data_IF_549234798069
#
_entry.id   IF_549234798069
#
_cell.length_a   1.000
_cell.length_b   1.000
_cell.length_c   1.000
_cell.angle_alpha   90.00
_cell.angle_beta   90.00
_cell.angle_gamma   90.00
#
_symmetry.space_group_name_H-M   'P 1'
#
loop_
_entity.id
_entity.type
_entity.pdbx_description
1 polymer ?
#
# COMPACT_ATOMS: atom_id res chain seq x y z
N UNK A 1 47.86 -21.09 -14.04
CA UNK A 1 47.48 -21.91 -12.70
C UNK A 1 46.04 -21.53 -12.36
N UNK A 2 45.11 -21.83 -13.06
CA UNK A 2 44.19 -21.60 -12.08
C UNK A 2 43.07 -20.15 -12.36
N UNK A 3 42.59 -19.91 -13.22
CA UNK A 3 40.91 -20.03 -13.78
C UNK A 3 39.94 -20.60 -12.33
N UNK A 4 39.55 -19.84 -12.12
CA UNK A 4 38.52 -20.20 -10.80
C UNK A 4 37.06 -19.86 -11.53
N UNK A 5 37.03 -20.82 -12.22
CA UNK A 5 35.32 -20.44 -12.73
C UNK A 5 34.17 -20.37 -11.64
N UNK A 6 33.69 -19.72 -11.09
CA UNK A 6 32.63 -19.80 -10.24
C UNK A 6 31.39 -20.28 -10.71
N UNK A 7 31.14 -21.50 -10.58
CA UNK A 7 29.98 -22.13 -10.46
C UNK A 7 28.48 -21.08 -10.79
N UNK A 8 28.09 -21.20 -12.06
CA UNK A 8 26.70 -19.87 -12.43
C UNK A 8 25.64 -21.37 -11.41
N UNK A 9 25.90 -21.47 -10.53
CA UNK A 9 24.52 -21.97 -9.87
C UNK A 9 23.56 -20.73 -9.08
N UNK A 10 22.18 -20.45 -10.01
CA UNK A 10 21.61 -20.12 -9.58
C UNK A 10 20.95 -20.09 -8.27
N UNK A 11 21.08 -19.30 -7.66
CA UNK A 11 20.20 -19.61 -6.11
C UNK A 11 18.99 -20.09 -5.93
N UNK A 12 18.32 -21.07 -4.91
CA UNK A 12 17.50 -21.79 -4.89
C UNK A 12 15.86 -20.42 -4.68
N UNK A 13 14.91 -20.71 -5.26
CA UNK A 13 13.86 -19.60 -5.15
C UNK A 13 12.80 -20.23 -4.32
N UNK A 14 12.22 -18.96 -3.13
CA UNK A 14 11.14 -19.63 -2.36
C UNK A 14 9.66 -18.78 -2.69
N UNK A 15 8.88 -19.55 -3.18
CA UNK A 15 7.40 -19.52 -3.69
C UNK A 15 6.42 -19.68 -3.07
N UNK A 16 5.38 -18.42 -2.39
CA UNK A 16 4.12 -18.11 -1.87
C UNK A 16 3.16 -18.27 -2.98
N UNK A 17 2.08 -18.71 -3.05
CA UNK A 17 1.27 -18.56 -4.56
C UNK A 17 0.00 -18.65 -3.42
N UNK A 18 -0.76 -17.27 -4.15
CA UNK A 18 -2.58 -17.03 -3.53
C UNK A 18 -3.15 -17.15 -5.04
N UNK A 19 -3.98 -17.81 -4.63
CA UNK A 19 -5.27 -18.47 -5.51
C UNK A 19 -4.90 -19.63 -6.28
N UNK A 20 -6.11 -20.55 -5.58
CA UNK A 20 -5.88 -22.14 -5.85
C UNK A 20 -6.90 -22.47 -7.01
N UNK A 21 -7.32 -21.33 -7.80
CA UNK A 21 -8.37 -21.95 -9.05
C UNK A 21 -7.45 -22.83 -10.48
N UNK A 22 -7.40 -22.70 -11.29
CA UNK A 22 -6.74 -22.80 -12.94
C UNK A 22 -5.15 -22.25 -12.82
N UNK A 23 -5.17 -21.01 -12.79
CA UNK A 23 -4.03 -20.45 -12.08
C UNK A 23 -2.85 -20.66 -10.87
N UNK A 24 -3.28 -21.36 -9.88
CA UNK A 24 -2.14 -22.13 -9.24
C UNK A 24 -2.32 -23.33 -9.11
N UNK A 25 -2.88 -23.88 -10.14
CA UNK A 25 -2.44 -25.05 -10.20
C UNK A 25 -1.65 -25.54 -11.24
N UNK A 26 -1.78 -24.86 -12.43
CA UNK A 26 -0.65 -24.74 -13.43
C UNK A 26 0.42 -24.88 -12.96
N UNK A 27 0.56 -23.38 -11.78
CA UNK A 27 1.92 -23.13 -11.35
C UNK A 27 2.44 -24.35 -10.82
N UNK A 28 1.52 -24.81 -9.51
CA UNK A 28 2.40 -25.57 -8.68
C UNK A 28 2.53 -26.91 -9.43
N UNK A 29 1.99 -27.65 -10.29
CA UNK A 29 2.22 -28.67 -11.55
C UNK A 29 3.51 -28.15 -12.29
N UNK A 30 3.95 -26.87 -13.00
CA UNK A 30 4.24 -26.55 -13.75
C UNK A 30 6.39 -26.70 -12.77
N UNK A 31 5.66 -25.98 -11.85
CA UNK A 31 7.39 -25.87 -10.81
C UNK A 31 7.55 -26.43 -10.27
N UNK A 32 7.11 -27.79 -9.55
CA UNK A 32 7.00 -28.85 -8.49
C UNK A 32 8.37 -29.39 -8.86
N UNK A 33 8.87 -29.39 -10.61
CA UNK A 33 10.31 -30.43 -10.61
C UNK A 33 11.13 -29.44 -10.90
N UNK A 34 11.24 -28.47 -10.72
CA UNK A 34 12.23 -27.68 -11.18
C UNK A 34 13.15 -27.63 -9.88
N UNK A 35 14.43 -27.53 -10.14
CA UNK A 35 15.49 -27.89 -9.07
C UNK A 35 15.30 -27.23 -8.11
N UNK A 36 15.94 -25.72 -8.53
CA UNK A 36 16.06 -24.35 -8.11
C UNK A 36 14.97 -23.83 -7.43
N UNK A 37 13.59 -24.17 -7.44
CA UNK A 37 12.05 -23.87 -7.17
C UNK A 37 11.63 -24.19 -5.89
N UNK A 38 11.25 -23.90 -4.73
CA UNK A 38 10.58 -24.87 -3.88
C UNK A 38 9.53 -23.63 -3.55
N UNK A 39 8.17 -24.75 -3.25
CA UNK A 39 6.69 -23.75 -3.51
C UNK A 39 7.23 -24.27 -1.38
N UNK A 40 6.56 -23.00 -1.10
CA UNK A 40 6.29 -22.83 0.30
C UNK A 40 5.45 -23.04 0.69
N UNK A 41 4.45 -22.65 0.56
CA UNK A 41 2.63 -22.59 0.54
C UNK A 41 2.22 -22.16 -0.60
N UNK A 42 0.68 -22.29 -0.29
CA UNK A 42 -0.09 -21.66 -1.26
C UNK A 42 -1.50 -21.63 -0.61
N UNK A 43 -2.23 -20.03 -1.06
CA UNK A 43 -3.02 -19.63 0.07
C UNK A 43 -4.60 -19.42 -1.34
N UNK A 44 -6.06 -19.76 -0.76
CA UNK A 44 -6.75 -19.63 -0.94
C UNK A 44 -8.09 -19.67 -0.67
N UNK A 45 -9.19 -18.78 -0.23
CA UNK A 45 -10.21 -18.65 0.47
C UNK A 45 -10.79 -20.07 0.41
N UNK A 46 -11.05 -20.68 -0.41
CA UNK A 46 -11.58 -21.98 -0.76
C UNK A 46 -10.75 -23.09 -0.25
N UNK A 47 -10.98 -23.61 0.64
CA UNK A 47 -9.43 -24.56 1.28
C UNK A 47 -10.19 -26.09 0.74
N UNK A 48 -11.16 -26.14 -0.38
CA UNK A 48 -11.37 -26.75 -1.38
C UNK A 48 -10.92 -26.57 -2.66
N UNK A 49 -10.50 -25.59 -2.97
CA UNK A 49 -9.78 -25.01 -4.14
C UNK A 49 -8.57 -26.13 -4.88
N UNK A 50 -8.90 -26.27 -6.50
CA UNK A 50 -8.37 -27.28 -6.61
C UNK A 50 -6.67 -27.35 -6.53
N UNK A 51 -5.75 -26.03 -6.29
CA UNK A 51 -4.28 -26.22 -5.95
C UNK A 51 -4.06 -26.51 -4.35
N UNK A 52 -5.01 -26.18 -3.91
CA UNK A 52 -5.15 -26.59 -2.13
C UNK A 52 -5.08 -27.59 -1.87
N UNK A 53 -5.84 -28.70 -2.58
CA UNK A 53 -5.81 -29.96 -2.72
C UNK A 53 -4.75 -30.68 -3.06
N UNK A 54 -4.04 -30.06 -4.21
CA UNK A 54 -2.89 -30.99 -4.88
C UNK A 54 -1.49 -30.40 -4.04
N UNK A 55 -1.66 -29.07 -3.10
CA UNK A 55 -0.40 -29.15 -2.01
C UNK A 55 -0.14 -29.60 -1.12
N UNK A 56 -1.72 -30.39 -0.23
CA UNK A 56 -1.79 -31.15 0.22
C UNK A 56 -1.69 -32.48 0.22
N UNK A 57 -1.77 -32.81 -0.68
CA UNK A 57 -0.74 -34.44 -1.73
C UNK A 57 0.07 -33.85 -1.52
N UNK A 58 1.06 -32.75 -2.24
CA UNK A 58 2.72 -32.74 -1.78
C UNK A 58 2.92 -32.36 -0.69
N UNK A 59 2.68 -32.44 0.21
CA UNK A 59 3.39 -32.04 1.51
C UNK A 59 3.25 -30.58 1.89
N UNK A 60 2.75 -30.16 1.42
CA UNK A 60 3.12 -27.82 1.08
C UNK A 60 2.05 -27.29 1.49
N UNK A 61 2.37 -26.48 2.78
CA UNK A 61 1.48 -25.61 3.38
C UNK A 61 0.83 -25.33 2.99
N UNK A 62 -0.60 -25.02 3.66
CA UNK A 62 -2.04 -23.83 3.02
C UNK A 62 -2.32 -23.19 3.83
N UNK A 63 -3.13 -22.17 3.10
CA UNK A 63 -3.66 -21.51 3.92
C UNK A 63 -5.08 -20.70 3.55
N UNK A 64 -5.77 -20.32 4.38
CA UNK A 64 -7.10 -19.29 3.86
C UNK A 64 -6.72 -18.05 3.67
N UNK A 65 -5.87 -17.34 4.74
CA UNK A 65 -5.52 -15.77 4.68
C UNK A 65 -3.59 -15.87 3.91
N UNK A 66 -3.73 -14.88 3.36
CA UNK A 66 -2.91 -14.60 2.35
C UNK A 66 -1.43 -14.07 3.82
N UNK A 67 -2.44 -13.05 4.92
CA UNK A 67 -1.53 -12.93 5.56
C UNK A 67 -0.45 -13.57 6.51
N UNK A 68 -1.33 -14.91 7.05
CA UNK A 68 -0.55 -16.12 7.78
C UNK A 68 1.15 -16.95 6.56
N UNK A 69 -0.07 -16.97 5.47
CA UNK A 69 1.34 -17.77 4.46
C UNK A 69 2.37 -16.67 4.31
N UNK A 70 1.85 -15.31 4.88
CA UNK A 70 3.23 -14.44 4.38
C UNK A 70 4.11 -14.14 5.61
N UNK A 71 3.61 -14.15 6.73
CA UNK A 71 3.90 -14.23 8.03
C UNK A 71 5.02 -15.63 8.60
N UNK A 72 4.19 -16.71 7.95
CA UNK A 72 4.98 -18.03 8.68
C UNK A 72 5.91 -18.76 7.58
N UNK A 73 5.76 -18.24 6.20
CA UNK A 73 6.50 -18.96 5.73
C UNK A 73 7.56 -17.62 4.91
N UNK A 74 9.10 -18.06 4.93
CA UNK A 74 10.31 -17.06 4.29
C UNK A 74 10.08 -17.63 3.01
N UNK A 75 9.91 -16.34 1.96
CA UNK A 75 9.60 -16.57 0.76
C UNK A 75 10.27 -15.07 -0.09
N UNK A 76 10.91 -15.46 -1.22
CA UNK A 76 11.34 -15.16 -2.03
C UNK A 76 10.23 -14.10 -3.06
N UNK A 77 9.36 -14.59 -3.73
CA UNK A 77 8.29 -14.24 -4.57
C UNK A 77 6.78 -14.40 -4.29
N UNK A 78 6.12 -14.25 -4.04
CA UNK A 78 4.82 -14.18 -3.86
C UNK A 78 3.97 -13.61 -5.20
N UNK A 79 3.03 -14.97 -5.89
CA UNK A 79 2.69 -15.28 -6.62
C UNK A 79 1.06 -14.90 -6.69
N UNK A 80 0.59 -13.88 -7.25
CA UNK A 80 -1.02 -13.80 -6.87
C UNK A 80 -1.40 -14.08 -8.36
N UNK A 81 -2.24 -15.11 -8.38
CA UNK A 81 -2.87 -15.77 -9.90
C UNK A 81 -4.11 -15.36 -9.04
N UNK A 82 -4.75 -14.62 -8.47
CA UNK A 82 -6.27 -14.49 -8.22
C UNK A 82 -6.43 -12.89 -9.54
N UNK A 83 -7.59 -13.02 -9.98
CA UNK A 83 -8.71 -11.59 -11.04
C UNK A 83 -8.82 -10.67 -9.96
N UNK A 84 -8.65 -10.82 -8.87
CA UNK A 84 -8.79 -9.58 -7.65
C UNK A 84 -8.20 -8.43 -7.43
N UNK A 85 -8.04 -7.32 -8.22
CA UNK A 85 -7.64 -6.00 -8.21
C UNK A 85 -6.29 -5.74 -7.26
N UNK A 86 -5.51 -5.12 -7.79
CA UNK A 86 -4.26 -4.24 -7.52
C UNK A 86 -4.24 -3.91 -6.06
N UNK A 87 -5.03 -3.64 -5.40
CA UNK A 87 -5.09 -2.72 -4.45
C UNK A 87 -4.43 -3.56 -2.80
N UNK A 88 -4.28 -4.83 -2.85
CA UNK A 88 -3.62 -5.48 -2.03
C UNK A 88 -2.37 -5.33 -1.90
N UNK A 89 -1.80 -5.32 -3.32
CA UNK A 89 -0.09 -5.30 -2.76
C UNK A 89 0.83 -3.86 -2.17
N UNK A 90 -0.14 -3.11 -1.93
CA UNK A 90 1.10 -2.15 -1.35
C UNK A 90 0.55 -2.11 0.28
N UNK A 91 -0.82 -2.77 0.91
CA UNK A 91 -0.77 -2.68 1.54
C UNK A 91 0.36 -4.22 2.25
N UNK A 92 0.36 -4.99 1.79
CA UNK A 92 1.64 -6.18 1.62
C UNK A 92 2.62 -5.40 1.71
N UNK A 93 3.24 -4.58 0.64
CA UNK A 93 4.34 -4.13 0.36
C UNK A 93 5.10 -3.66 1.91
N UNK A 94 3.98 -3.23 2.95
CA UNK A 94 4.83 -2.56 4.18
C UNK A 94 4.69 -3.42 4.60
N UNK A 95 5.07 -4.76 5.18
CA UNK A 95 5.44 -5.61 5.88
C UNK A 95 6.53 -6.34 4.52
N UNK A 96 6.47 -6.64 3.54
CA UNK A 96 7.31 -7.47 3.29
C UNK A 96 8.32 -6.43 2.43
N UNK A 97 9.29 -6.05 2.39
CA UNK A 97 10.94 -5.40 2.03
C UNK A 97 11.44 -6.59 1.48
N UNK A 98 11.18 -7.62 1.44
CA UNK A 98 12.51 -8.74 0.86
C UNK A 98 11.65 -9.36 -0.50
N UNK A 99 10.27 -9.66 -0.37
CA UNK A 99 9.19 -10.10 -0.78
C UNK A 99 9.17 -9.65 -2.21
N UNK A 100 9.57 -10.16 -3.89
CA UNK A 100 9.26 -9.88 -4.61
C UNK A 100 7.59 -10.27 -5.20
N UNK A 101 6.75 -9.41 -5.28
CA UNK A 101 5.12 -10.01 -5.40
C UNK A 101 4.80 -9.62 -6.84
N UNK A 102 4.12 -10.46 -7.49
CA UNK A 102 4.04 -11.16 -8.84
C UNK A 102 2.37 -10.92 -9.04
N UNK A 103 1.88 -10.14 -9.97
CA UNK A 103 0.81 -10.12 -9.73
C UNK A 103 -0.26 -9.37 -11.32
N UNK A 104 -1.39 -9.32 -11.23
CA UNK A 104 -1.69 -8.39 -12.71
C UNK A 104 -1.30 -9.30 -13.82
N UNK A 105 -1.40 -8.09 -14.78
CA UNK A 105 -0.42 -8.50 -16.12
C UNK A 105 0.72 -9.97 -16.13
N UNK A 106 1.43 -9.39 -15.06
CA UNK A 106 2.82 -10.18 -15.05
C UNK A 106 2.59 -11.65 -14.63
N UNK A 107 1.27 -11.89 -13.74
CA UNK A 107 0.52 -13.06 -13.54
C UNK A 107 -0.18 -14.10 -14.76
N UNK A 108 -0.51 -13.21 -15.71
CA UNK A 108 -1.57 -13.51 -16.51
C UNK A 108 -0.56 -13.66 -17.43
N UNK A 109 0.84 -13.31 -18.18
CA UNK A 109 1.51 -14.04 -18.59
C UNK A 109 2.28 -15.10 -18.73
N UNK A 110 2.94 -14.68 -16.91
CA UNK A 110 3.20 -16.35 -16.34
C UNK A 110 2.43 -17.91 -16.70
N UNK A 111 1.00 -16.82 -16.42
CA UNK A 111 -0.10 -18.00 -16.24
C UNK A 111 0.00 -18.44 -18.15
N UNK A 112 -0.26 -18.00 -18.66
CA UNK A 112 -0.49 -18.11 -20.32
C UNK A 112 0.68 -18.88 -20.75
N UNK A 113 1.65 -18.14 -20.32
CA UNK A 113 3.15 -19.36 -20.69
C UNK A 113 2.94 -20.51 -20.04
N UNK A 114 3.05 -20.95 -19.18
CA UNK A 114 2.53 -22.19 -18.26
C UNK A 114 1.83 -23.01 -19.07
N UNK A 115 0.47 -22.21 -19.21
CA UNK A 115 -0.65 -23.18 -20.21
C UNK A 115 -0.79 -23.76 -21.75
N UNK A 116 0.63 -22.86 -22.12
CA UNK A 116 0.67 -23.12 -23.81
C UNK A 116 1.66 -24.15 -23.58
N UNK A 117 2.75 -24.15 -22.37
CA UNK A 117 3.68 -25.16 -22.38
C UNK A 117 3.28 -26.78 -22.14
N UNK A 118 1.95 -26.25 -21.22
CA UNK A 118 1.25 -27.36 -20.59
C UNK A 118 0.58 -27.92 -22.09
N UNK A 119 0.21 -27.64 -22.74
CA UNK A 119 -0.98 -27.78 -24.21
C UNK A 119 0.43 -28.60 -24.44
N UNK A 120 1.74 -28.16 -24.92
CA UNK A 120 2.56 -28.75 -26.04
C UNK A 120 3.03 -29.71 -25.57
N UNK A 121 3.00 -30.32 -24.24
CA UNK A 121 3.89 -31.33 -23.62
C UNK A 121 2.73 -32.36 -23.28
N UNK A 122 1.32 -32.30 -23.96
CA UNK A 122 0.43 -33.09 -23.80
C UNK A 122 0.54 -34.20 -25.23
N UNK A 123 1.16 -33.58 -25.96
CA UNK A 123 1.42 -33.77 -27.67
C UNK A 123 2.60 -34.40 -27.46
N UNK A 124 3.72 -34.19 -27.12
CA UNK A 124 4.50 -34.73 -27.06
C UNK A 124 5.27 -36.04 -25.56
N UNK A 125 5.52 -37.20 -26.26
CA UNK A 125 6.05 -38.04 -25.36
C UNK A 125 7.64 -37.79 -25.21
N UNK A 126 7.98 -36.43 -24.93
CA UNK A 126 9.48 -36.39 -24.28
C UNK A 126 9.19 -35.80 -23.34
N UNK A 127 10.80 -35.71 -22.30
CA UNK A 127 10.72 -35.56 -21.03
C UNK A 127 10.74 -33.66 -21.48
N UNK A 128 9.41 -33.50 -20.64
CA UNK A 128 9.63 -32.20 -20.28
C UNK A 128 10.51 -31.20 -19.51
N UNK A 129 11.64 -31.72 -18.81
CA UNK A 129 12.52 -31.16 -17.93
C UNK A 129 13.05 -30.10 -18.12
N UNK A 130 13.22 -29.80 -19.98
CA UNK A 130 14.42 -29.00 -20.32
C UNK A 130 13.41 -27.82 -20.85
N UNK A 131 12.03 -28.11 -20.94
CA UNK A 131 11.09 -26.95 -21.45
C UNK A 131 10.87 -26.56 -20.11
N UNK A 132 10.69 -26.84 -19.42
CA UNK A 132 10.33 -26.13 -18.39
C UNK A 132 11.03 -25.60 -17.64
N UNK A 133 12.33 -26.42 -17.41
CA UNK A 133 13.80 -24.91 -17.22
C UNK A 133 14.05 -24.04 -18.52
N UNK A 134 13.41 -23.79 -19.95
CA UNK A 134 13.87 -22.96 -20.73
C UNK A 134 12.36 -21.80 -19.98
N UNK A 135 11.39 -22.39 -19.73
CA UNK A 135 10.30 -21.75 -19.55
C UNK A 135 10.40 -21.03 -18.02
N UNK A 136 11.43 -21.49 -17.77
CA UNK A 136 11.50 -20.78 -15.99
C UNK A 136 12.54 -19.99 -16.64
N UNK A 137 13.59 -20.03 -16.81
CA UNK A 137 14.11 -19.01 -17.67
C UNK A 137 13.56 -17.76 -18.05
N UNK A 138 12.60 -17.50 -18.80
CA UNK A 138 12.31 -16.89 -19.56
C UNK A 138 11.11 -16.13 -18.50
N UNK A 139 10.13 -17.22 -17.43
CA UNK A 139 9.86 -16.26 -16.10
C UNK A 139 11.08 -15.91 -15.32
N UNK A 140 11.89 -15.75 -15.23
CA UNK A 140 13.06 -15.30 -14.42
C UNK A 140 13.59 -14.07 -14.99
N UNK A 141 13.49 -13.67 -16.59
CA UNK A 141 13.92 -13.01 -17.12
C UNK A 141 12.88 -11.52 -17.50
N UNK A 142 11.64 -12.50 -17.12
CA UNK A 142 10.24 -11.54 -17.44
C UNK A 142 10.25 -10.55 -16.03
N UNK A 143 10.20 -11.46 -14.56
CA UNK A 143 10.20 -10.61 -13.69
C UNK A 143 11.34 -10.00 -13.43
N UNK A 144 12.59 -9.92 -13.54
CA UNK A 144 13.73 -9.09 -13.65
C UNK A 144 13.68 -7.91 -14.12
N UNK A 145 13.12 -7.85 -15.24
CA UNK A 145 12.85 -6.91 -16.01
C UNK A 145 11.60 -6.23 -15.65
N UNK A 146 10.42 -6.56 -15.40
CA UNK A 146 9.89 -6.03 -15.03
C UNK A 146 9.25 -5.39 -13.84
N UNK A 147 9.88 -6.23 -12.66
CA UNK A 147 9.90 -5.76 -11.52
C UNK A 147 10.01 -4.44 -11.12
N UNK A 148 11.54 -3.62 -11.46
CA UNK A 148 12.33 -2.51 -11.33
C UNK A 148 11.23 -1.31 -12.27
N UNK A 149 11.19 -1.73 -13.43
CA UNK A 149 9.19 -0.86 -13.98
C UNK A 149 8.41 -0.57 -13.39
N UNK A 150 7.66 -1.91 -12.99
CA UNK A 150 6.76 -1.83 -11.60
C UNK A 150 6.59 -1.21 -10.88
N UNK A 151 8.02 -1.19 -9.59
CA UNK A 151 7.95 -1.04 -8.47
C UNK A 151 8.21 0.84 -8.83
N UNK A 152 9.06 1.35 -9.82
CA UNK A 152 9.02 2.60 -10.01
C UNK A 152 7.23 3.56 -10.57
N UNK A 153 6.96 2.73 -11.54
CA UNK A 153 5.34 3.31 -12.09
C UNK A 153 4.48 2.97 -10.84
N UNK A 154 4.62 2.37 -9.81
CA UNK A 154 3.65 1.79 -8.41
C UNK A 154 4.53 3.14 -7.22
N UNK A 155 5.72 3.87 -7.40
CA UNK A 155 6.24 4.12 -6.60
C UNK A 155 5.55 6.09 -6.98
N UNK A 156 5.52 5.87 -8.04
CA UNK A 156 4.99 7.64 -9.11
C UNK A 156 2.80 7.43 -8.86
N UNK A 157 2.16 6.20 -8.79
CA UNK A 157 1.17 5.98 -8.82
C UNK A 157 0.43 6.03 -7.41
N UNK A 158 1.38 6.00 -6.31
CA UNK A 158 1.05 6.15 -4.96
C UNK A 158 2.18 6.87 -4.06
N UNK A 159 3.05 7.26 -4.59
CA UNK A 159 3.73 8.79 -4.13
C UNK A 159 3.54 10.18 -4.67
N UNK A 160 3.45 11.03 -4.01
CA UNK A 160 3.96 12.46 -4.56
C UNK A 160 5.24 12.63 -5.08
N UNK A 161 5.24 12.70 -5.96
CA UNK A 161 7.11 12.72 -6.88
C UNK A 161 7.96 14.32 -5.82
N UNK A 162 7.06 15.10 -5.22
CA UNK A 162 8.20 15.72 -4.74
C UNK A 162 8.40 15.88 -3.21
N UNK A 163 7.68 15.55 -2.62
CA UNK A 163 7.51 15.11 -0.90
C UNK A 163 7.72 13.60 -0.90
N UNK A 164 7.71 12.73 -1.67
CA UNK A 164 7.45 11.07 -1.71
C UNK A 164 6.31 10.64 -0.14
N UNK A 165 5.18 11.41 0.23
CA UNK A 165 4.74 11.00 1.32
C UNK A 165 3.47 10.61 -0.07
N UNK A 166 2.59 9.84 0.40
CA UNK A 166 1.61 9.32 -0.10
C UNK A 166 0.53 10.51 -1.33
N UNK A 167 0.13 9.85 -2.50
CA UNK A 167 -0.87 10.40 -3.68
C UNK A 167 -1.69 10.30 -2.77
N UNK A 168 -2.49 11.05 -3.09
CA UNK A 168 -4.37 11.68 -2.96
C UNK A 168 -5.02 10.25 -3.62
N UNK A 169 -4.70 9.57 -4.95
CA UNK A 169 -5.23 8.05 -5.11
C UNK A 169 -5.04 7.16 -3.83
N UNK A 170 -3.69 6.79 -3.14
CA UNK A 170 -3.70 6.18 -2.12
C UNK A 170 -3.98 6.60 -0.52
N UNK A 171 -4.46 7.71 -0.57
CA UNK A 171 -5.38 8.51 0.25
C UNK A 171 -6.90 7.87 0.40
N UNK A 172 -7.90 8.09 -0.69
CA UNK A 172 -8.70 7.81 -0.79
C UNK A 172 -9.25 5.96 -0.66
N UNK A 173 -8.35 5.31 -1.07
CA UNK A 173 -8.47 3.93 -1.11
C UNK A 173 -8.10 3.29 0.83
N UNK A 174 -7.27 4.28 1.04
CA UNK A 174 -6.51 4.08 2.63
C UNK A 174 -8.11 4.45 3.95
N UNK A 175 -8.84 5.64 3.45
CA UNK A 175 -9.51 6.21 4.24
C UNK A 175 -10.59 5.11 4.26
N UNK A 176 -11.54 5.09 2.94
CA UNK A 176 -12.36 3.94 2.57
C UNK A 176 -12.05 2.59 3.29
N UNK A 177 -11.39 2.13 3.64
CA UNK A 177 -10.58 0.71 4.44
C UNK A 177 -10.80 1.12 5.76
N UNK A 178 -10.05 1.81 6.36
CA UNK A 178 -10.52 2.78 7.64
C UNK A 178 -11.75 3.27 8.09
N UNK A 179 -12.22 3.39 7.08
CA UNK A 179 -13.80 3.50 7.37
C UNK A 179 -14.84 1.94 8.03
N UNK A 180 -14.28 1.61 6.70
CA UNK A 180 -14.97 -0.11 6.89
C UNK A 180 -14.46 -0.81 8.33
N UNK A 181 -13.37 -0.75 8.48
CA UNK A 181 -12.55 -0.91 10.48
C UNK A 181 -13.33 -0.43 11.10
N UNK A 182 -13.58 0.76 11.60
CA UNK A 182 -14.30 1.64 11.99
C UNK A 182 -15.74 0.61 12.03
N UNK A 183 -16.34 0.59 10.77
CA UNK A 183 -17.45 0.16 11.21
C UNK A 183 -17.52 -1.43 11.55
N UNK A 184 -16.85 -2.08 11.40
CA UNK A 184 -16.72 -3.61 12.21
C UNK A 184 -16.09 -3.79 13.52
N UNK A 185 -14.72 -2.43 13.91
CA UNK A 185 -14.43 -2.83 15.00
C UNK A 185 -14.91 -1.30 16.02
N UNK A 186 -15.66 -0.54 15.60
CA UNK A 186 -15.92 0.79 16.56
C UNK A 186 -15.05 1.48 17.12
N UNK A 187 -13.60 1.31 16.13
CA UNK A 187 -12.60 2.26 17.07
C UNK A 187 -12.90 3.57 15.82
N UNK A 188 -12.40 4.85 16.69
CA UNK A 188 -12.59 6.13 16.41
C UNK A 188 -11.23 6.05 15.09
N UNK A 189 -11.87 6.69 14.53
CA UNK A 189 -10.99 7.52 12.87
C UNK A 189 -10.57 8.78 12.85
N UNK A 190 -9.84 9.40 12.78
CA UNK A 190 -9.48 11.07 12.99
C UNK A 190 -8.90 11.40 11.40
N UNK A 191 -9.31 12.44 10.78
CA UNK A 191 -8.95 13.04 9.23
C UNK A 191 -8.27 14.25 9.87
N UNK A 192 -7.32 14.79 9.35
CA UNK A 192 -6.44 15.97 9.86
C UNK A 192 -6.10 16.81 8.16
N UNK A 193 -6.52 17.51 8.00
CA UNK A 193 -6.42 18.54 6.69
C UNK A 193 -6.08 19.95 7.16
N UNK A 194 -4.49 19.99 6.78
CA UNK A 194 -3.40 20.72 7.23
C UNK A 194 -2.98 21.64 5.66
N UNK A 195 -2.96 22.94 5.80
CA UNK A 195 -2.75 24.26 4.89
C UNK A 195 -1.86 24.65 5.78
N UNK A 196 -0.94 24.95 4.28
CA UNK A 196 0.77 26.10 4.63
C UNK A 196 0.15 27.63 5.00
N UNK A 197 -0.21 28.08 5.34
CA UNK A 197 -0.56 29.66 5.83
C UNK A 197 0.58 30.71 4.87
N UNK A 198 -0.26 31.20 3.81
CA UNK A 198 0.44 32.31 3.06
C UNK A 198 1.65 31.60 2.24
N UNK A 199 0.65 29.98 1.61
CA UNK A 199 2.11 29.45 0.53
C UNK A 199 2.03 30.47 -1.01
N UNK A 200 0.82 31.13 -1.08
CA UNK A 200 1.34 31.79 -2.49
C UNK A 200 2.56 32.81 -2.19
N UNK A 201 2.07 34.00 -1.08
CA UNK A 201 2.97 34.84 -1.14
C UNK A 201 4.55 34.08 -0.79
N UNK A 202 4.85 33.20 -0.27
CA UNK A 202 6.22 32.28 -0.20
C UNK A 202 6.62 32.42 -1.34
N UNK A 203 5.41 31.43 -2.61
CA UNK A 203 5.97 31.53 -3.76
C UNK A 203 6.59 32.83 -5.04
N UNK A 204 5.32 34.25 -4.35
CA UNK A 204 5.82 34.82 -5.10
C UNK A 204 6.95 35.94 -4.97
N UNK A 205 7.22 35.91 -3.75
CA UNK A 205 8.27 36.76 -3.26
C UNK A 205 9.59 35.99 -3.37
N UNK A 206 9.56 34.44 -3.25
CA UNK A 206 11.15 33.68 -3.14
C UNK A 206 11.00 33.07 -4.70
N UNK A 207 10.17 32.83 -5.26
CA UNK A 207 9.93 31.56 -6.01
C UNK A 207 9.68 30.40 -5.69
N UNK A 208 9.40 29.56 -6.91
CA UNK A 208 8.83 27.86 -6.63
C UNK A 208 9.88 27.02 -6.02
N UNK A 209 10.86 27.36 -6.58
CA UNK A 209 11.89 26.69 -5.48
C UNK A 209 11.98 26.78 -3.69
N UNK A 210 11.95 27.60 -3.61
CA UNK A 210 11.76 27.96 -1.82
C UNK A 210 10.72 27.15 -1.61
N UNK A 211 9.07 27.52 -2.12
CA UNK A 211 7.72 26.59 -2.16
C UNK A 211 8.35 25.42 -2.05
N UNK A 212 8.63 24.68 -3.00
CA UNK A 212 9.40 23.20 -3.11
C UNK A 212 9.94 22.62 -2.05
N UNK A 213 11.35 23.60 -1.45
CA UNK A 213 11.78 23.21 0.17
C UNK A 213 10.99 23.27 1.38
N UNK A 214 10.13 24.34 1.14
CA UNK A 214 8.62 24.43 2.49
C UNK A 214 7.90 22.92 2.37
N UNK A 215 7.46 22.63 1.11
CA UNK A 215 6.64 21.19 1.09
C UNK A 215 8.05 20.31 1.26
N UNK A 216 8.52 20.07 1.21
CA UNK A 216 9.62 19.01 1.19
C UNK A 216 10.13 19.01 3.07
N UNK A 217 10.11 20.20 3.14
CA UNK A 217 10.46 20.33 5.37
C UNK A 217 9.29 19.71 5.39
N UNK A 218 8.06 20.19 5.32
CA UNK A 218 6.69 19.79 5.82
C UNK A 218 6.50 18.45 5.51
N UNK A 219 6.94 17.67 5.06
CA UNK A 219 6.84 16.50 4.35
C UNK A 219 7.85 15.41 5.32
N UNK A 220 9.06 15.76 5.68
CA UNK A 220 9.89 15.28 6.74
C UNK A 220 9.20 15.41 8.29
N UNK A 221 8.55 16.44 8.42
CA UNK A 221 7.63 16.78 9.54
C UNK A 221 6.44 15.48 9.83
N UNK A 222 5.96 15.33 8.58
CA UNK A 222 4.96 13.95 8.92
C UNK A 222 5.88 12.71 8.74
N UNK A 223 6.56 12.38 7.89
CA UNK A 223 7.88 10.96 8.06
C UNK A 223 7.90 10.78 9.57
N UNK A 224 8.16 12.09 10.38
CA UNK A 224 8.69 12.03 12.12
C UNK A 224 7.55 12.04 12.92
N UNK A 225 6.12 12.46 12.37
CA UNK A 225 5.43 12.71 13.15
C UNK A 225 4.11 11.58 13.33
N UNK A 226 4.05 10.72 11.89
CA UNK A 226 2.78 9.84 11.64
C UNK A 226 3.63 8.42 12.35
N UNK A 227 2.40 7.83 12.84
CA UNK A 227 2.90 5.64 13.07
C UNK A 227 3.14 5.38 12.31
N UNK A 228 3.50 3.86 12.43
CA UNK A 228 3.32 3.00 11.19
C UNK A 228 1.89 2.53 10.77
N UNK A 229 0.88 3.01 11.64
CA UNK A 229 -0.37 2.99 10.95
C UNK A 229 -1.03 3.75 10.52
N UNK A 230 -0.27 5.16 10.63
CA UNK A 230 -1.01 6.29 10.07
C UNK A 230 -0.60 6.51 8.17
N UNK A 231 -0.96 7.46 7.67
CA UNK A 231 -1.08 7.52 6.67
C UNK A 231 -0.88 9.30 6.56
N UNK A 232 -0.12 9.59 5.91
CA UNK A 232 0.51 11.23 5.46
C UNK A 232 0.78 10.93 4.08
N UNK A 233 -0.49 12.59 3.29
CA UNK A 233 -0.74 12.40 1.85
C UNK A 233 -0.72 14.05 1.72
N UNK A 234 -0.01 14.01 0.65
CA UNK A 234 -0.01 15.60 0.28
C UNK A 234 -0.95 15.39 -1.23
N UNK A 235 -2.12 16.39 -0.78
CA UNK A 235 -3.69 16.17 -1.08
C UNK A 235 -3.29 17.49 -2.94
N UNK A 236 -2.86 18.47 -2.82
CA UNK A 236 -2.54 18.88 -3.88
C UNK A 236 -1.80 20.23 -3.63
N UNK A 237 -1.37 21.05 -3.93
CA UNK A 237 -0.74 22.31 -3.66
C UNK A 237 -0.10 22.87 -2.98
N UNK A 238 -0.57 23.59 -1.45
CA UNK A 238 -0.04 23.58 -0.40
C UNK A 238 -0.86 22.29 1.00
N UNK A 239 -1.76 21.35 0.01
CA UNK A 239 -2.43 20.56 1.02
C UNK A 239 -2.02 19.63 1.81
N UNK A 240 -1.87 19.06 2.97
CA UNK A 240 -1.49 17.69 3.43
C UNK A 240 -2.66 16.91 3.90
N UNK A 241 -2.66 15.89 4.39
CA UNK A 241 -3.70 15.12 4.89
C UNK A 241 -2.88 13.80 5.91
N UNK A 242 -3.64 13.90 7.08
CA UNK A 242 -3.00 12.86 7.51
C UNK A 242 -3.98 11.85 8.05
N UNK A 243 -4.36 10.86 7.83
CA UNK A 243 -5.21 9.72 8.32
C UNK A 243 -4.57 8.91 9.49
N UNK A 244 -5.39 8.88 10.54
CA UNK A 244 -5.01 8.56 11.97
C UNK A 244 -6.11 7.49 12.49
N UNK A 245 -5.69 6.15 12.18
CA UNK A 245 -6.62 5.21 12.94
C UNK A 245 -6.61 4.86 13.93
N UNK A 246 -7.65 4.36 14.88
CA UNK A 246 -7.90 4.42 16.48
C UNK A 246 -7.44 5.46 17.59
N UNK A 247 -7.70 6.28 16.63
CA UNK A 247 -7.68 8.13 16.76
C UNK A 247 -8.40 9.07 16.99
N UNK A 248 -8.95 9.06 18.83
CA UNK A 248 -10.02 9.90 19.30
C UNK A 248 -9.77 11.27 18.75
N UNK A 249 -10.76 12.07 19.24
CA UNK A 249 -10.94 13.74 19.30
C UNK A 249 -9.81 14.13 19.95
N UNK A 250 -9.66 13.29 21.18
CA UNK A 250 -8.97 14.68 21.49
C UNK A 250 -7.03 14.12 21.39
N UNK A 251 -6.95 12.90 21.53
CA UNK A 251 -5.58 12.35 20.93
C UNK A 251 -5.30 12.83 19.33
N UNK A 252 -6.08 13.12 18.52
CA UNK A 252 -5.53 13.66 17.07
C UNK A 252 -5.48 15.61 17.53
N UNK A 253 -6.27 16.02 18.25
CA UNK A 253 -6.20 17.34 18.63
C UNK A 253 -4.41 17.30 19.03
N UNK A 254 -3.89 16.42 20.28
CA UNK A 254 -2.85 16.79 20.56
C UNK A 254 -1.80 16.63 19.38
N UNK A 255 -2.02 15.27 18.96
CA UNK A 255 -0.96 15.35 17.09
C UNK A 255 -1.08 16.18 16.34
N UNK A 256 -1.84 17.53 16.17
CA UNK A 256 -2.28 18.53 15.22
C UNK A 256 -1.81 19.75 15.95
N UNK A 257 -1.84 19.70 17.07
CA UNK A 257 -0.88 20.90 17.56
C UNK A 257 0.49 20.62 17.52
N UNK A 258 0.64 19.67 18.05
CA UNK A 258 2.64 19.36 17.86
C UNK A 258 3.10 18.98 16.68
N UNK A 259 2.12 18.66 16.01
CA UNK A 259 2.24 19.04 14.15
C UNK A 259 2.47 20.74 14.17
N UNK A 260 1.69 21.64 14.30
CA UNK A 260 1.50 22.92 14.00
C UNK A 260 2.46 23.72 14.60
N UNK A 261 2.84 23.50 15.88
CA UNK A 261 3.86 23.94 16.33
C UNK A 261 5.43 23.27 16.04
N UNK A 262 5.27 21.94 15.62
CA UNK A 262 6.67 21.79 14.87
C UNK A 262 7.06 22.28 13.64
N UNK A 263 5.80 22.31 12.68
CA UNK A 263 5.99 23.51 11.60
C UNK A 263 6.07 24.56 12.06
N UNK A 264 5.70 25.36 12.58
CA UNK A 264 5.86 26.62 13.42
C UNK A 264 7.33 27.37 13.72
N UNK A 265 8.28 25.62 14.21
CA UNK A 265 9.64 26.07 14.66
C UNK A 265 10.18 25.45 13.51
N UNK A 266 10.47 24.65 12.53
CA UNK A 266 11.00 24.09 11.47
C UNK A 266 10.87 25.12 10.28
N UNK A 267 9.61 25.39 9.88
CA UNK A 267 9.39 26.07 8.36
C UNK A 267 10.21 27.47 8.34
N UNK A 268 10.55 27.55 7.83
CA UNK A 268 11.44 28.94 7.39
C UNK A 268 11.89 29.67 6.13
N UNK A 269 11.35 30.50 5.87
CA UNK A 269 11.98 31.08 4.30
C UNK A 269 13.30 31.79 4.58
N UNK A 270 13.98 31.86 3.01
CA UNK A 270 15.66 32.41 3.08
C UNK A 270 15.71 34.07 4.25
N UNK A 271 14.45 34.82 4.61
CA UNK A 271 14.70 35.45 5.24
C UNK A 271 14.82 35.87 6.86
N UNK A 272 14.91 34.52 6.95
CA UNK A 272 14.07 33.91 8.35
C UNK A 272 12.65 34.01 8.83
N UNK A 273 11.56 34.09 8.04
CA UNK A 273 10.20 34.51 8.18
C UNK A 273 9.80 33.19 8.44
N UNK A 274 9.16 33.03 9.38
CA UNK A 274 8.44 31.39 10.09
C UNK A 274 7.28 31.34 9.03
N UNK A 275 6.98 30.56 8.58
CA UNK A 275 5.85 30.04 7.92
C UNK A 275 5.05 28.89 8.73
N UNK A 276 3.79 29.02 8.95
CA UNK A 276 3.11 28.71 9.84
C UNK A 276 2.05 27.45 9.03
N UNK A 277 1.47 26.98 9.38
CA UNK A 277 0.17 25.92 9.16
C UNK A 277 -0.99 26.10 9.91
N UNK A 278 -2.51 26.20 9.12
CA UNK A 278 -3.48 25.67 9.57
C UNK A 278 -4.08 24.28 9.48
N UNK A 279 -4.79 24.21 10.72
CA UNK A 279 -5.10 22.11 10.43
C UNK A 279 -6.40 22.49 11.48
N UNK A 280 -7.34 21.15 10.05
CA UNK A 280 -8.87 21.27 10.53
C UNK A 280 -8.66 19.90 11.21
N UNK A 281 -9.33 19.17 11.84
CA UNK A 281 -8.99 17.92 12.03
C UNK A 281 -10.94 17.45 12.43
N UNK A 282 -11.30 16.08 11.88
CA UNK A 282 -12.53 15.50 11.86
C UNK A 282 -12.25 13.85 12.27
N UNK A 283 -13.29 13.92 13.60
CA UNK A 283 -13.31 12.18 14.12
C UNK A 283 -14.66 11.66 13.89
N UNK A 284 -14.55 10.37 13.12
CA UNK A 284 -15.54 9.71 12.74
C UNK A 284 -15.50 9.00 14.30
N UNK A 285 -16.62 8.81 14.94
CA UNK A 285 -16.65 7.54 16.09
C UNK A 285 -18.19 7.06 15.63
N UNK A 286 -18.11 5.91 15.91
CA UNK A 286 -19.81 5.16 15.91
C UNK A 286 -19.87 4.85 17.19
N UNK A 287 -21.01 5.66 17.46
CA UNK A 287 -21.87 4.96 18.94
C UNK A 287 -22.18 3.28 18.62
N UNK A 288 -22.51 2.34 19.46
CA UNK A 288 -22.39 1.71 19.79
C UNK A 288 -23.91 0.77 19.54
N UNK A 289 -24.65 1.70 19.54
CA UNK A 289 -26.29 1.41 18.92
C UNK A 289 -26.96 1.53 17.54
N UNK A 290 -25.94 1.46 16.81
CA UNK A 290 -26.53 2.27 14.89
C UNK A 290 -25.78 1.26 14.00
N UNK A 291 -26.59 1.12 12.76
CA UNK A 291 -26.77 0.14 11.86
C UNK A 291 -25.65 0.67 11.17
N UNK A 292 -24.82 0.01 10.37
CA UNK A 292 -23.98 -0.36 9.46
C UNK A 292 -24.68 -0.45 8.06
N UNK A 293 -25.67 0.77 7.95
CA UNK A 293 -26.18 0.83 6.79
C UNK A 293 -25.41 2.40 6.14
N UNK A 294 -25.05 3.06 6.42
CA UNK A 294 -24.12 4.24 5.26
C UNK A 294 -23.70 3.65 4.73
N UNK A 295 -23.53 3.71 3.36
CA UNK A 295 -21.96 3.83 2.93
C UNK A 295 -20.89 4.16 3.33
N UNK A 296 -19.61 3.26 2.80
CA UNK A 296 -18.59 3.89 3.42
C UNK A 296 -17.72 5.50 2.16
N UNK A 297 -18.43 5.44 1.26
CA UNK A 297 -18.31 6.23 0.25
C UNK A 297 -18.81 7.69 1.00
N UNK A 298 -20.11 7.64 1.43
CA UNK A 298 -20.96 8.81 1.92
C UNK A 298 -20.00 9.01 3.41
N UNK A 299 -19.73 8.33 4.44
CA UNK A 299 -19.01 8.82 5.63
C UNK A 299 -17.78 9.25 5.06
N UNK A 300 -16.93 8.55 4.39
CA UNK A 300 -15.60 9.42 3.84
C UNK A 300 -15.81 10.82 3.30
N UNK A 301 -17.12 11.26 2.30
CA UNK A 301 -16.88 12.30 1.86
C UNK A 301 -17.37 13.63 3.23
N UNK A 302 -18.27 12.73 4.14
CA UNK A 302 -18.82 13.54 5.18
C UNK A 302 -17.79 14.11 6.18
N UNK A 303 -17.00 12.50 6.27
CA UNK A 303 -15.22 13.12 7.24
C UNK A 303 -14.19 14.14 6.48
N UNK A 304 -14.18 14.04 5.20
CA UNK A 304 -13.27 14.94 4.54
C UNK A 304 -14.06 16.07 4.22
N UNK A 305 -15.32 16.56 4.52
CA UNK A 305 -15.86 18.21 4.16
C UNK A 305 -16.15 18.63 5.94
N UNK A 306 -15.99 18.01 7.10
CA UNK A 306 -15.88 18.52 8.53
C UNK A 306 -14.77 18.41 8.78
N UNK A 307 -13.57 17.52 8.53
CA UNK A 307 -12.07 18.50 8.26
C UNK A 307 -12.35 19.62 7.58
N UNK A 308 -12.75 19.85 6.69
CA UNK A 308 -12.35 20.71 5.60
C UNK A 308 -13.13 22.35 6.02
N UNK A 309 -13.96 22.20 6.54
CA UNK A 309 -14.54 23.28 7.34
C UNK A 309 -14.30 23.70 8.49
N UNK A 310 -13.73 22.74 9.14
CA UNK A 310 -12.79 23.10 10.19
C UNK A 310 -11.19 23.93 9.77
N UNK A 311 -10.39 23.22 8.79
CA UNK A 311 -9.27 24.39 7.99
C UNK A 311 -10.26 25.17 7.84
N UNK A 312 -10.94 25.57 7.44
CA UNK A 312 -11.72 26.92 6.85
C UNK A 312 -11.67 28.12 7.94
N UNK A 313 -12.63 27.35 9.34
CA UNK A 313 -12.39 27.79 10.46
C UNK A 313 -11.35 28.39 11.20
N UNK A 314 -10.02 27.54 10.85
CA UNK A 314 -8.97 27.56 11.73
C UNK A 314 -7.98 28.79 11.19
N UNK A 315 -8.60 28.61 9.56
CA UNK A 315 -7.66 30.00 8.72
C UNK A 315 -9.01 31.64 8.84
N UNK A 316 -10.16 31.38 8.77
CA UNK A 316 -10.93 32.43 9.63
C UNK A 316 -10.63 33.12 10.82
N UNK A 317 -10.41 32.59 12.03
CA UNK A 317 -9.91 32.72 13.13
C UNK A 317 -9.06 33.31 13.27
N UNK A 318 -7.91 33.35 12.36
CA UNK A 318 -6.54 33.97 12.51
C UNK A 318 -5.36 33.33 12.26
N UNK A 319 -5.70 31.75 11.25
CA UNK A 319 -4.78 31.10 10.62
C UNK A 319 -3.74 30.23 11.81
N UNK A 320 -2.67 29.28 12.03
CA UNK A 320 -1.69 28.87 12.65
C UNK A 320 -2.52 28.71 14.23
N UNK A 321 -3.30 27.24 13.61
CA UNK A 321 -4.11 26.93 15.19
C UNK A 321 -4.77 25.82 14.29
N UNK A 322 -5.01 24.80 15.14
CA UNK A 322 -5.87 23.46 15.41
C UNK A 322 -7.04 23.87 15.77
N UNK A 323 -8.67 23.87 14.98
CA UNK A 323 -10.08 23.41 14.88
C UNK A 323 -10.09 22.01 14.91
N UNK A 324 -11.08 21.34 15.58
CA UNK A 324 -11.45 20.43 15.90
C UNK A 324 -13.05 19.88 15.47
N UNK A 325 -13.60 18.76 14.57
CA UNK A 325 -15.20 18.47 14.59
C UNK A 325 -15.12 16.74 14.67
N UNK A 326 -16.18 17.02 15.79
CA UNK A 326 -16.89 15.66 15.48
C UNK A 326 -18.14 14.98 14.93
N UNK A 327 -17.69 14.15 14.20
CA UNK A 327 -19.36 13.37 13.74
C UNK A 327 -19.34 12.32 14.28
N UNK A 328 -20.81 12.59 15.06
CA UNK A 328 -21.91 11.23 15.82
C UNK A 328 -22.69 11.52 14.36
N UNK A 329 -22.35 9.96 13.43
CA UNK A 329 -23.43 9.38 12.83
C UNK A 329 -24.71 9.14 14.17
N UNK A 330 -25.59 9.55 13.99
CA UNK A 330 -27.23 9.11 14.44
C UNK A 330 -27.98 8.63 13.91
N UNK A 331 -28.60 7.63 14.10
CA UNK A 331 -29.84 6.88 13.41
C UNK A 331 -31.28 7.98 13.87
N UNK A 332 -31.89 8.28 12.98
CA UNK A 332 -33.26 8.64 13.38
C UNK A 332 -34.20 7.38 13.11
#
# INVERSE_FOLDING_TARGET
>A
MADNRQDGGLNPIDIGIIGGGKGGTALLQALKDIPQVTIVGVCDIDPQAPAILIAREMGIDTYTDSGQLILEQPMNWLINVTHKSTTQRHILSRELSDVTVIDGHIAELIWHLLLDLQESLKDSNADGSSLYELVWTVIQRIVNIAQPVHRELEHIAFHDPLTGLYSRHMLRQFIEREISHVYRNGQPLSLAILDIDHFKEVNDQFGHDVGDQILKQLAELFKNSCRSTDLASRYGGEEFIAVLPNTNQNASLIWAERMRERAEEALRTPDERKVTISIGVATLLINADLSNDTPVQIASDQLFKKADNALYEAKDAGRNRVVTSEISITQE
#
